data_IF_435223114479
#
_entry.id   IF_435223114479
#
_cell.length_a   1.000
_cell.length_b   1.000
_cell.length_c   1.000
_cell.angle_alpha   90.00
_cell.angle_beta   90.00
_cell.angle_gamma   90.00
#
_symmetry.space_group_name_H-M   'P 1'
#
loop_
_entity.id
_entity.type
_entity.pdbx_description
1 polymer ?
#
# COMPACT_ATOMS: atom_id res chain seq x y z
N UNK A 1 -23.87 22.89 -3.16
CA UNK A 1 -24.95 21.99 -2.74
C UNK A 1 -24.67 21.42 -2.09
N UNK A 2 -25.45 20.82 -0.61
CA UNK A 2 -24.91 19.67 0.38
C UNK A 2 -24.92 18.46 -0.35
N UNK A 3 -23.71 17.77 -0.68
CA UNK A 3 -23.57 16.27 -0.84
C UNK A 3 -24.86 15.42 -0.08
N UNK A 4 -26.54 15.62 -1.30
CA UNK A 4 -27.41 14.94 -0.23
C UNK A 4 -27.62 13.05 -1.09
N UNK A 5 -26.21 12.33 -1.22
CA UNK A 5 -26.34 11.23 -2.20
C UNK A 5 -25.13 10.76 -2.01
N UNK A 6 -25.14 9.59 -0.92
CA UNK A 6 -24.61 8.62 -0.23
C UNK A 6 -24.33 7.23 -1.36
N UNK A 7 -23.01 7.18 -2.28
CA UNK A 7 -22.56 6.02 -2.65
C UNK A 7 -23.27 6.20 -3.96
N UNK A 8 -23.09 7.49 -4.03
CA UNK A 8 -24.08 7.64 -6.49
C UNK A 8 -22.92 7.08 -7.41
N UNK A 9 -23.70 6.41 -7.93
CA UNK A 9 -22.85 5.32 -9.15
C UNK A 9 -22.78 5.94 -10.50
N UNK A 10 -23.47 7.43 -10.07
CA UNK A 10 -23.99 8.35 -11.71
C UNK A 10 -23.37 9.54 -11.46
N UNK A 11 -23.32 9.76 -13.02
CA UNK A 11 -22.47 10.66 -12.75
C UNK A 11 -23.00 11.83 -12.38
N UNK A 12 -22.14 13.15 -11.86
CA UNK A 12 -22.70 14.99 -11.51
C UNK A 12 -24.56 14.36 -10.89
N UNK A 13 -24.22 13.76 -9.31
CA UNK A 13 -25.59 13.66 -8.68
C UNK A 13 -25.82 14.65 -8.23
N UNK A 14 -24.92 15.97 -7.94
CA UNK A 14 -25.76 16.87 -7.13
C UNK A 14 -25.85 17.90 -8.36
N UNK A 15 -26.23 18.15 -9.79
CA UNK A 15 -26.23 18.92 -10.85
C UNK A 15 -25.44 19.88 -10.60
N UNK A 16 -23.74 19.94 -10.15
CA UNK A 16 -22.89 21.17 -10.15
C UNK A 16 -22.76 21.33 -12.18
N UNK A 17 -22.13 22.50 -11.92
CA UNK A 17 -21.47 22.51 -13.24
C UNK A 17 -20.29 22.29 -13.45
N UNK A 18 -19.87 21.01 -14.14
CA UNK A 18 -19.06 20.07 -13.80
C UNK A 18 -17.94 20.16 -15.30
N UNK A 19 -16.73 20.77 -15.12
CA UNK A 19 -15.57 20.84 -15.91
C UNK A 19 -14.69 20.01 -16.08
N UNK A 20 -14.66 19.08 -17.41
CA UNK A 20 -13.72 17.90 -17.43
C UNK A 20 -12.43 18.78 -17.46
N UNK A 21 -11.07 18.84 -16.97
CA UNK A 21 -9.87 19.66 -16.84
C UNK A 21 -8.78 18.75 -17.53
N UNK A 22 -9.40 17.27 -17.18
CA UNK A 22 -7.99 16.62 -17.92
C UNK A 22 -8.59 14.92 -17.80
N UNK A 23 -7.95 13.95 -18.53
CA UNK A 23 -7.93 12.68 -19.19
C UNK A 23 -6.53 12.80 -18.83
N UNK A 24 -6.11 11.33 -18.28
CA UNK A 24 -5.14 10.35 -17.89
C UNK A 24 -5.18 9.14 -18.24
N UNK A 25 -4.09 8.87 -18.75
CA UNK A 25 -4.34 7.22 -19.43
C UNK A 25 -2.98 6.92 -19.22
N UNK A 26 -2.72 5.32 -18.66
CA UNK A 26 -2.15 4.42 -18.37
C UNK A 26 -1.89 2.99 -18.62
N UNK A 27 -0.98 2.40 -18.98
CA UNK A 27 -1.32 1.18 -19.09
C UNK A 27 -0.16 0.30 -17.44
N UNK A 28 -1.09 0.00 -16.42
CA UNK A 28 -0.26 -0.19 -15.21
C UNK A 28 0.56 -1.41 -15.25
N UNK A 29 1.45 -2.03 -15.33
CA UNK A 29 1.95 -3.63 -15.20
C UNK A 29 1.60 -4.20 -14.21
N UNK A 30 0.09 -4.53 -13.73
CA UNK A 30 0.02 -5.17 -12.77
C UNK A 30 -1.02 -5.66 -13.14
N UNK A 31 -2.07 -7.08 -12.83
CA UNK A 31 -3.42 -7.47 -13.43
C UNK A 31 -4.52 -6.95 -12.60
N UNK A 32 -5.46 -7.14 -13.46
CA UNK A 32 -6.60 -6.58 -12.90
C UNK A 32 -7.15 -6.68 -11.87
N UNK A 33 -7.20 -7.59 -10.98
CA UNK A 33 -7.16 -8.30 -9.42
C UNK A 33 -6.34 -7.55 -8.83
N UNK A 34 -5.16 -7.46 -9.00
CA UNK A 34 -4.60 -6.69 -8.11
C UNK A 34 -4.97 -4.92 -8.20
N UNK A 35 -5.31 -4.61 -9.26
CA UNK A 35 -5.80 -2.75 -9.38
C UNK A 35 -7.00 -3.02 -8.80
N UNK A 36 -7.75 -3.80 -9.06
CA UNK A 36 -9.02 -4.20 -7.97
C UNK A 36 -9.15 -3.57 -6.47
N UNK A 37 -8.27 -5.42 -6.24
CA UNK A 37 -7.41 -5.05 -4.65
C UNK A 37 -7.11 -4.06 -3.94
N UNK A 38 -6.19 -2.69 -4.57
CA UNK A 38 -5.65 -1.68 -3.91
C UNK A 38 -6.66 -0.96 -4.49
N UNK A 39 -7.68 -0.47 -5.05
CA UNK A 39 -8.97 0.39 -5.19
C UNK A 39 -9.20 0.37 -4.22
N UNK A 40 -10.26 -1.16 -3.52
CA UNK A 40 -10.75 -1.51 -2.84
C UNK A 40 -10.08 -0.83 -1.56
N UNK A 41 -9.06 -0.65 -1.34
CA UNK A 41 -7.92 -0.73 0.13
C UNK A 41 -7.99 0.86 0.30
N UNK A 42 -8.60 1.18 0.94
CA UNK A 42 -8.66 2.77 1.26
C UNK A 42 -7.46 3.09 2.70
N UNK A 43 -6.83 1.77 3.30
CA UNK A 43 -6.20 2.10 4.38
C UNK A 43 -4.62 2.33 4.20
N UNK A 44 -4.40 2.41 2.69
CA UNK A 44 -2.95 2.33 2.07
C UNK A 44 -2.52 3.77 2.05
N UNK A 45 -3.52 4.16 1.59
CA UNK A 45 -3.69 5.62 1.47
C UNK A 45 -2.88 6.75 2.55
N UNK A 46 -2.71 6.90 3.30
CA UNK A 46 -2.21 7.69 4.42
C UNK A 46 -0.71 7.56 4.57
N UNK A 47 -0.07 6.24 4.35
CA UNK A 47 0.91 5.98 4.62
C UNK A 47 2.00 5.83 3.22
N UNK A 48 1.10 4.86 2.33
CA UNK A 48 2.07 4.12 0.64
C UNK A 48 1.97 5.98 -0.15
N UNK A 49 1.01 6.73 0.38
CA UNK A 49 0.62 8.08 -0.63
C UNK A 49 1.10 9.06 0.87
N UNK A 50 1.80 9.38 1.67
CA UNK A 50 1.69 10.21 2.48
C UNK A 50 2.41 11.68 2.22
N UNK A 51 3.04 11.63 1.14
CA UNK A 51 3.26 13.10 0.75
C UNK A 51 1.95 13.70 0.11
N UNK A 52 0.87 12.75 -0.36
CA UNK A 52 -0.47 13.26 -0.26
C UNK A 52 -1.61 13.32 0.10
N UNK A 53 -1.47 12.18 1.65
CA UNK A 53 -2.68 12.12 2.10
C UNK A 53 -2.11 12.25 3.63
N UNK A 54 -2.50 13.43 4.56
CA UNK A 54 -2.20 13.90 5.80
C UNK A 54 -2.88 12.78 7.28
N UNK A 55 -4.15 12.56 6.60
CA UNK A 55 -5.15 12.14 7.53
C UNK A 55 -5.95 11.07 6.48
N UNK A 56 -6.24 10.23 7.22
CA UNK A 56 -7.18 9.12 6.86
C UNK A 56 -7.80 8.35 7.69
N UNK A 57 -9.46 8.12 8.13
CA UNK A 57 -9.97 7.69 8.63
C UNK A 57 -11.41 6.64 8.19
N UNK A 58 -11.52 5.65 8.19
CA UNK A 58 -12.85 5.10 7.63
C UNK A 58 -13.79 5.42 8.21
N UNK A 59 -14.64 6.52 7.84
CA UNK A 59 -16.24 6.75 7.97
C UNK A 59 -17.37 4.64 7.93
N UNK A 60 -17.41 4.61 6.60
CA UNK A 60 -18.37 3.65 6.28
C UNK A 60 -17.52 3.07 4.80
N UNK A 61 -17.74 1.75 5.48
CA UNK A 61 -17.24 0.67 3.71
C UNK A 61 -18.06 -0.51 3.64
N UNK A 62 -18.26 -1.15 2.07
CA UNK A 62 -19.02 -2.14 1.78
C UNK A 62 -18.80 -2.67 0.55
N UNK A 63 -19.62 -3.73 -0.38
CA UNK A 63 -19.85 -4.15 -1.35
C UNK A 63 -19.89 -2.85 -2.44
N UNK A 64 -20.39 -1.49 -2.20
CA UNK A 64 -20.93 -0.64 -2.71
C UNK A 64 -18.80 0.41 -3.25
N UNK A 65 -18.26 0.28 -2.21
CA UNK A 65 -16.75 1.07 -1.77
C UNK A 65 -16.77 1.33 -0.52
N UNK A 66 -16.18 2.61 -0.15
CA UNK A 66 -15.64 3.32 0.97
C UNK A 66 -15.62 4.73 0.91
N UNK A 67 -16.19 4.99 2.00
CA UNK A 67 -15.69 6.70 2.52
C UNK A 67 -14.91 6.33 3.69
N UNK A 68 -13.82 7.89 3.46
CA UNK A 68 -13.59 8.63 4.39
C UNK A 68 -13.35 9.63 4.62
N UNK A 69 -13.07 9.75 5.98
CA UNK A 69 -12.95 11.27 6.75
C UNK A 69 -11.11 11.60 6.07
N UNK A 70 -11.07 12.76 5.55
CA UNK A 70 -9.45 13.99 5.31
C UNK A 70 -8.96 14.38 6.24
N UNK A 71 -9.58 14.54 7.11
CA UNK A 71 -9.56 15.50 8.35
C UNK A 71 -10.03 14.80 9.41
N UNK A 72 -9.65 15.70 11.01
CA UNK A 72 -9.96 15.01 12.26
C UNK A 72 -10.84 15.72 12.78
N UNK A 73 -11.64 16.90 12.06
CA UNK A 73 -12.90 17.08 12.66
C UNK A 73 -13.76 16.75 11.67
N UNK A 74 -13.53 15.90 10.98
CA UNK A 74 -14.29 14.97 9.89
C UNK A 74 -15.41 16.10 9.29
N UNK A 75 -15.01 16.84 8.86
CA UNK A 75 -15.65 17.88 7.61
C UNK A 75 -15.35 17.80 6.38
N UNK A 76 -14.47 16.60 6.01
CA UNK A 76 -13.62 16.83 4.43
C UNK A 76 -13.48 15.17 4.19
N UNK A 77 -14.27 14.57 3.27
CA UNK A 77 -14.24 13.14 3.63
C UNK A 77 -13.85 13.05 1.40
N UNK A 78 -13.35 11.60 1.65
CA UNK A 78 -13.70 11.03 0.05
C UNK A 78 -14.25 9.84 0.20
N UNK A 79 -15.11 9.92 -1.27
CA UNK A 79 -15.97 8.61 -1.12
C UNK A 79 -15.44 7.73 -2.71
N UNK A 80 -15.25 6.48 -2.24
CA UNK A 80 -15.14 6.36 -3.80
C UNK A 80 -16.16 4.83 -4.12
N UNK A 81 -17.28 4.95 -5.13
CA UNK A 81 -18.02 4.52 -5.45
C UNK A 81 -17.93 3.19 -6.73
N UNK A 82 -18.02 2.30 -6.68
CA UNK A 82 -18.27 1.34 -7.91
C UNK A 82 -19.34 1.75 -8.59
N UNK A 83 -19.21 2.11 -9.81
CA UNK A 83 -20.02 2.81 -10.90
C UNK A 83 -20.60 1.67 -11.91
N UNK A 84 -19.28 0.63 -11.50
CA UNK A 84 -19.76 -0.81 -12.53
C UNK A 84 -18.82 -1.77 -12.59
N UNK A 85 -18.97 -2.91 -13.26
CA UNK A 85 -17.89 -3.72 -13.31
C UNK A 85 -16.45 -3.57 -13.42
N UNK A 86 -15.94 -2.36 -14.56
CA UNK A 86 -15.23 -1.70 -15.11
C UNK A 86 -14.92 -0.33 -14.55
N UNK A 87 -15.34 0.52 -13.39
CA UNK A 87 -15.35 1.76 -13.37
C UNK A 87 -15.79 1.90 -11.99
N UNK A 88 -15.11 2.95 -11.39
CA UNK A 88 -15.39 3.51 -10.48
C UNK A 88 -15.47 5.01 -10.17
N UNK A 89 -15.68 5.87 -9.37
CA UNK A 89 -15.76 7.41 -8.91
C UNK A 89 -15.37 7.59 -7.67
N UNK A 90 -14.28 8.41 -7.44
CA UNK A 90 -13.70 8.91 -6.29
C UNK A 90 -14.60 10.51 -6.16
N UNK A 91 -15.01 10.63 -5.32
CA UNK A 91 -15.93 12.12 -4.84
C UNK A 91 -14.86 12.74 -3.81
N UNK A 92 -14.79 13.83 -4.10
CA UNK A 92 -13.82 14.94 -2.99
C UNK A 92 -14.96 15.74 -2.17
N UNK A 93 -15.10 16.20 -0.95
CA UNK A 93 -16.29 16.78 -0.23
C UNK A 93 -14.94 17.72 0.63
N UNK A 94 -15.64 19.24 0.88
CA UNK A 94 -14.92 20.02 1.93
C UNK A 94 -15.82 20.49 2.46
N UNK A 95 -16.06 20.79 3.73
CA UNK A 95 -17.49 21.18 4.61
C UNK A 95 -18.86 21.24 3.82
N UNK A 96 -18.90 19.63 3.44
CA UNK A 96 -20.48 19.17 2.95
C UNK A 96 -20.53 20.02 1.41
N UNK A 97 -19.64 19.99 0.83
CA UNK A 97 -19.28 20.48 -0.76
C UNK A 97 -18.85 19.92 -1.46
N UNK A 98 -18.91 19.30 -2.48
CA UNK A 98 -18.30 18.09 -3.68
C UNK A 98 -17.26 19.46 -4.67
N UNK A 99 -16.28 19.03 -4.37
CA UNK A 99 -14.96 19.62 -4.59
C UNK A 99 -14.44 18.93 -5.98
N UNK A 100 -14.72 17.87 -6.27
CA UNK A 100 -13.96 16.75 -7.18
C UNK A 100 -14.84 15.83 -7.76
N UNK A 101 -14.99 15.25 -8.88
CA UNK A 101 -15.28 13.71 -9.48
C UNK A 101 -14.85 12.87 -10.11
N UNK A 102 -14.27 11.74 -9.66
CA UNK A 102 -13.13 11.31 -10.64
C UNK A 102 -13.61 9.84 -11.18
N UNK A 103 -13.71 9.91 -12.61
CA UNK A 103 -14.04 8.81 -12.84
C UNK A 103 -12.66 7.70 -13.66
N UNK A 104 -12.66 6.67 -12.80
CA UNK A 104 -11.64 5.70 -13.25
C UNK A 104 -12.19 4.41 -14.12
N UNK A 105 -11.59 4.38 -15.22
CA UNK A 105 -12.07 3.31 -16.07
C UNK A 105 -10.98 2.04 -15.90
N UNK A 106 -11.27 0.88 -15.87
CA UNK A 106 -10.39 -0.58 -15.94
C UNK A 106 -10.48 -0.84 -16.77
N UNK A 107 -9.76 -1.23 -17.51
CA UNK A 107 -9.63 -2.68 -18.78
C UNK A 107 -8.44 -3.85 -18.53
N UNK A 108 -8.64 -5.14 -18.03
CA UNK A 108 -7.90 -5.80 -18.29
C UNK A 108 -7.03 -6.13 -19.71
N UNK A 109 -5.66 -6.16 -19.62
CA UNK A 109 -5.13 -6.23 -20.67
C UNK A 109 -3.57 -7.50 -20.48
N UNK A 110 -3.99 -8.55 -21.03
CA UNK A 110 -3.12 -10.16 -20.23
C UNK A 110 -2.50 -9.81 -19.07
N UNK A 111 -1.56 -9.60 -18.56
CA UNK A 111 -1.12 -9.70 -17.22
C UNK A 111 -0.71 -7.76 -17.01
N UNK A 112 -1.59 -7.03 -17.49
CA UNK A 112 -1.94 -5.80 -17.14
C UNK A 112 -3.01 -5.12 -17.06
N UNK A 113 -3.26 -3.68 -17.05
CA UNK A 113 -4.07 -3.10 -16.54
C UNK A 113 -4.42 -1.77 -17.63
N UNK A 114 -5.11 -1.79 -18.54
CA UNK A 114 -5.40 -0.51 -18.70
C UNK A 114 -6.00 0.69 -18.18
N UNK A 115 -5.87 1.84 -18.01
CA UNK A 115 -6.17 2.75 -16.59
C UNK A 115 -6.70 4.00 -17.70
N UNK A 116 -8.02 4.44 -17.28
CA UNK A 116 -8.63 5.51 -17.74
C UNK A 116 -8.99 6.32 -16.67
N UNK A 117 -8.60 7.81 -16.43
CA UNK A 117 -8.82 8.68 -15.26
C UNK A 117 -9.50 10.00 -15.73
N UNK A 118 -10.44 10.61 -15.89
CA UNK A 118 -11.26 11.67 -15.91
C UNK A 118 -11.52 12.51 -15.17
N UNK A 119 -10.94 14.18 -15.32
CA UNK A 119 -11.09 14.65 -13.56
C UNK A 119 -12.41 15.89 -13.82
N UNK A 120 -13.49 15.81 -13.30
CA UNK A 120 -14.01 16.79 -13.29
C UNK A 120 -14.22 17.78 -11.64
N UNK A 121 -14.41 18.98 -12.39
CA UNK A 121 -14.59 19.85 -10.84
C UNK A 121 -15.22 20.97 -11.42
N UNK A 122 -15.91 21.29 -10.02
CA UNK A 122 -16.89 21.86 -10.32
C UNK A 122 -16.79 23.28 -10.29
N UNK A 123 -17.65 24.68 -11.18
CA UNK A 123 -17.18 25.66 -11.22
C UNK A 123 -15.71 26.35 -11.41
N UNK A 124 -15.29 25.61 -12.30
CA UNK A 124 -14.05 26.51 -13.06
C UNK A 124 -13.90 27.11 -14.10
N UNK A 125 -13.11 28.35 -13.49
CA UNK A 125 -12.60 29.27 -14.87
C UNK A 125 -11.77 28.47 -15.83
N UNK A 126 -12.29 29.04 -17.15
CA UNK A 126 -11.35 28.52 -18.18
C UNK A 126 -9.98 28.90 -18.25
N UNK A 127 -9.56 29.78 -17.65
CA UNK A 127 -7.93 30.24 -17.36
C UNK A 127 -7.46 29.42 -16.46
N UNK A 128 -8.15 28.72 -15.56
CA UNK A 128 -7.71 27.88 -14.11
C UNK A 128 -7.33 26.08 -14.59
N UNK A 129 -7.89 26.04 -16.28
CA UNK A 129 -7.95 24.69 -16.54
C UNK A 129 -6.66 24.34 -16.57
N UNK A 130 -5.74 24.62 -17.48
CA UNK A 130 -4.53 24.61 -17.90
C UNK A 130 -3.35 24.35 -17.00
N UNK A 131 -4.25 24.58 -15.87
CA UNK A 131 -2.96 24.54 -14.60
C UNK A 131 -3.51 23.62 -13.81
N UNK A 132 -5.08 23.20 -13.39
CA UNK A 132 -5.10 21.94 -12.80
C UNK A 132 -5.27 20.65 -13.74
N UNK A 133 -5.40 20.94 -14.65
CA UNK A 133 -4.70 19.68 -15.61
C UNK A 133 -3.35 19.17 -15.65
N UNK A 134 -2.22 20.16 -15.23
CA UNK A 134 -1.06 19.95 -15.09
C UNK A 134 -0.90 19.10 -13.64
N UNK A 135 -1.65 20.06 -12.78
CA UNK A 135 -1.64 19.41 -11.01
C UNK A 135 -2.15 17.82 -10.91
N UNK A 136 -3.20 17.96 -12.05
CA UNK A 136 -4.34 16.58 -11.54
C UNK A 136 -3.14 15.72 -12.24
N UNK A 137 -3.19 15.73 -13.46
CA UNK A 137 -2.34 14.56 -14.59
C UNK A 137 -0.78 14.45 -13.01
N UNK A 138 -0.28 15.22 -12.66
CA UNK A 138 1.16 14.86 -11.78
C UNK A 138 1.52 13.88 -10.71
N UNK A 139 -0.03 14.58 -10.35
CA UNK A 139 -0.74 13.93 -9.00
C UNK A 139 -0.94 12.55 -9.36
N UNK A 140 -1.71 12.18 -10.10
CA UNK A 140 -2.05 11.23 -10.45
C UNK A 140 -1.26 10.01 -11.25
N UNK A 141 0.17 10.39 -11.61
CA UNK A 141 1.05 10.27 -12.37
C UNK A 141 1.71 9.26 -11.04
N UNK A 142 2.33 10.12 -9.96
CA UNK A 142 2.63 9.88 -8.90
C UNK A 142 2.30 8.63 -7.80
N UNK A 143 0.42 8.80 -7.44
CA UNK A 143 -0.31 7.78 -6.80
C UNK A 143 -0.42 6.63 -8.11
N UNK A 144 -0.67 6.17 -8.95
CA UNK A 144 -0.33 5.02 -9.65
C UNK A 144 1.04 4.36 -9.83
N UNK A 145 2.31 5.85 -9.66
CA UNK A 145 3.69 4.92 -9.61
C UNK A 145 3.73 4.24 -8.34
N UNK A 146 3.20 4.85 -7.18
CA UNK A 146 3.76 4.22 -5.91
C UNK A 146 2.33 2.90 -5.60
N UNK A 147 0.89 3.10 -6.50
CA UNK A 147 0.37 1.92 -6.23
C UNK A 147 0.84 0.86 -7.02
N UNK A 148 1.12 0.97 -8.26
CA UNK A 148 2.13 0.06 -9.61
C UNK A 148 2.76 -0.87 -8.65
N UNK A 149 4.09 -0.13 -7.95
CA UNK A 149 5.22 -0.53 -6.96
C UNK A 149 4.60 -1.27 -6.33
N UNK A 150 3.68 -1.59 -5.41
CA UNK A 150 3.23 -1.96 -4.34
C UNK A 150 2.35 -3.29 -5.26
N UNK A 151 1.16 -3.19 -5.94
CA UNK A 151 0.60 -4.13 -6.83
C UNK A 151 1.46 -5.34 -7.44
N UNK A 152 2.83 -5.08 -8.01
CA UNK A 152 3.95 -5.84 -9.01
C UNK A 152 4.38 -6.77 -7.72
N UNK A 153 4.90 -5.67 -6.63
CA UNK A 153 5.51 -6.40 -5.22
C UNK A 153 4.46 -7.91 -4.84
N UNK A 154 3.57 -7.36 -4.58
CA UNK A 154 2.43 -8.35 -4.30
C UNK A 154 2.22 -9.37 -4.77
N UNK A 155 2.24 -8.72 -6.36
CA UNK A 155 1.20 -10.05 -7.51
C UNK A 155 2.82 -10.97 -7.45
N UNK A 156 4.16 -10.76 -7.50
CA UNK A 156 5.29 -11.00 -7.65
C UNK A 156 5.45 -12.68 -6.34
N UNK A 157 5.02 -11.86 -5.31
CA UNK A 157 5.30 -12.49 -3.50
C UNK A 157 3.78 -13.59 -3.63
N UNK A 158 3.07 -13.44 -4.38
CA UNK A 158 2.13 -14.33 -4.32
C UNK A 158 2.05 -15.66 -5.64
N UNK A 159 3.21 -15.45 -6.37
CA UNK A 159 3.48 -16.75 -7.32
C UNK A 159 4.60 -16.83 -7.66
N UNK A 160 5.56 -16.08 -6.41
CA UNK A 160 7.32 -16.88 -6.24
C UNK A 160 7.06 -18.65 -5.61
N UNK A 161 8.09 -19.37 -6.10
CA UNK A 161 8.08 -20.51 -5.36
C UNK A 161 9.03 -20.00 -4.32
N UNK A 162 9.26 -20.14 -3.39
CA UNK A 162 10.17 -20.08 -2.23
C UNK A 162 10.15 -21.46 -1.63
N UNK A 163 11.87 -20.95 -0.88
CA UNK A 163 12.72 -22.69 -1.06
C UNK A 163 11.73 -23.20 0.56
N UNK A 164 11.50 -24.60 0.68
CA UNK A 164 10.72 -24.84 1.67
C UNK A 164 11.42 -25.72 2.83
N UNK A 165 13.05 -25.65 2.38
CA UNK A 165 13.83 -26.21 3.41
C UNK A 165 13.00 -26.00 5.01
N UNK A 166 13.66 -27.07 5.78
CA UNK A 166 13.90 -26.58 7.48
C UNK A 166 14.85 -26.21 8.16
N UNK A 167 16.13 -26.30 7.06
CA UNK A 167 17.43 -25.78 7.89
C UNK A 167 18.12 -25.22 6.64
N UNK A 168 19.00 -24.07 6.97
CA UNK A 168 20.20 -23.56 5.60
C UNK A 168 21.09 -23.28 6.63
N UNK A 169 22.32 -23.76 5.58
CA UNK A 169 23.83 -23.04 6.29
C UNK A 169 23.99 -21.47 5.30
N UNK A 170 23.63 -20.18 6.18
CA UNK A 170 23.87 -19.01 5.88
C UNK A 170 25.61 -18.31 5.73
N UNK A 171 26.44 -19.33 6.07
CA UNK A 171 27.80 -18.67 5.67
C UNK A 171 28.35 -18.72 7.16
N UNK A 172 29.51 -17.66 7.36
CA UNK A 172 30.47 -17.61 8.00
C UNK A 172 30.01 -16.31 8.94
N UNK A 173 29.83 -16.14 10.21
CA UNK A 173 29.16 -15.24 10.81
C UNK A 173 30.34 -13.70 10.62
N UNK A 174 31.18 -13.93 10.57
CA UNK A 174 32.00 -12.63 10.23
C UNK A 174 31.74 -12.25 8.79
N UNK A 175 31.55 -12.40 7.92
CA UNK A 175 31.34 -12.82 6.64
C UNK A 175 29.54 -11.61 6.97
N UNK A 176 29.02 -12.39 7.50
CA UNK A 176 27.91 -11.97 7.36
C UNK A 176 27.71 -10.41 8.51
N UNK A 177 28.44 -10.42 9.82
CA UNK A 177 28.56 -9.12 10.14
C UNK A 177 29.40 -8.14 9.31
N UNK A 178 29.93 -8.50 8.65
CA UNK A 178 31.02 -7.69 7.88
C UNK A 178 29.94 -7.00 6.76
N UNK A 179 28.73 -7.75 6.25
CA UNK A 179 28.03 -7.38 5.25
C UNK A 179 26.93 -6.15 5.60
N UNK A 180 26.33 -6.62 7.53
CA UNK A 180 25.75 -5.81 7.88
C UNK A 180 26.17 -3.98 8.23
N UNK A 181 27.50 -4.29 8.74
CA UNK A 181 28.45 -3.52 8.93
C UNK A 181 28.04 -2.47 7.72
N UNK A 182 28.41 -3.02 6.32
CA UNK A 182 28.21 -1.84 5.28
C UNK A 182 27.20 -1.49 4.87
N UNK A 183 25.99 -1.52 5.90
CA UNK A 183 24.54 -1.43 5.70
C UNK A 183 24.00 -1.95 4.27
N UNK A 184 24.62 -3.58 4.07
CA UNK A 184 24.00 -4.47 3.13
C UNK A 184 22.95 -5.34 3.94
N UNK A 185 22.11 -5.57 3.39
CA UNK A 185 21.42 -6.62 4.13
C UNK A 185 21.37 -7.67 3.76
N UNK A 186 21.48 -9.08 4.67
CA UNK A 186 21.75 -10.20 4.46
C UNK A 186 20.17 -11.35 4.50
N UNK A 187 19.82 -11.92 2.94
CA UNK A 187 18.03 -12.15 3.25
C UNK A 187 18.62 -13.88 3.14
N UNK A 188 17.86 -14.55 3.15
CA UNK A 188 17.57 -15.83 3.15
C UNK A 188 16.25 -16.63 3.22
N UNK A 189 16.10 -17.55 2.70
CA UNK A 189 14.71 -18.04 2.45
C UNK A 189 14.72 -20.17 3.22
N UNK A 190 13.67 -20.11 3.80
CA UNK A 190 13.53 -21.18 4.71
C UNK A 190 12.07 -21.14 5.17
N UNK A 191 11.29 -22.69 5.26
CA UNK A 191 9.88 -23.13 5.60
C UNK A 191 9.13 -22.00 4.43
N UNK A 192 8.98 -21.97 3.14
CA UNK A 192 7.95 -20.79 2.04
C UNK A 192 8.25 -19.42 2.37
N UNK A 193 9.48 -19.19 3.31
CA UNK A 193 9.10 -17.39 3.46
C UNK A 193 10.59 -17.18 3.64
N UNK A 194 10.77 -15.54 3.30
CA UNK A 194 11.73 -14.65 3.21
C UNK A 194 12.36 -14.02 4.77
N UNK A 195 12.73 -14.20 5.09
CA UNK A 195 13.94 -13.08 6.06
C UNK A 195 15.28 -12.56 6.08
N UNK A 196 15.20 -11.84 6.61
CA UNK A 196 16.81 -10.82 7.27
C UNK A 196 17.38 -11.21 8.06
N UNK A 197 18.70 -11.09 8.15
CA UNK A 197 19.66 -10.99 9.14
C UNK A 197 19.59 -9.85 9.93
N UNK A 198 19.51 -9.62 11.05
CA UNK A 198 19.83 -8.35 11.84
C UNK A 198 20.50 -8.47 12.81
N UNK A 199 21.27 -7.59 14.08
CA UNK A 199 21.86 -7.37 14.83
C UNK A 199 21.08 -6.55 15.70
N UNK A 200 20.75 -7.34 16.80
CA UNK A 200 20.16 -6.50 17.65
C UNK A 200 20.63 -7.08 19.50
N UNK A 201 21.07 -5.99 20.13
CA UNK A 201 22.10 -6.46 21.56
C UNK A 201 23.28 -7.38 21.24
N UNK A 202 23.53 -7.00 19.99
CA UNK A 202 25.32 -8.01 20.06
C UNK A 202 24.62 -9.39 18.86
N UNK A 203 23.48 -9.77 18.99
CA UNK A 203 22.74 -10.92 18.93
C UNK A 203 22.59 -11.24 17.19
N UNK A 204 22.69 -11.74 16.69
CA UNK A 204 21.93 -12.07 15.41
C UNK A 204 20.63 -12.37 15.05
N UNK A 205 19.90 -12.35 14.89
CA UNK A 205 18.32 -12.81 14.87
C UNK A 205 18.03 -12.69 13.30
N UNK A 206 16.58 -13.24 12.62
CA UNK A 206 16.08 -13.36 11.99
C UNK A 206 14.77 -12.43 12.14
N UNK A 207 14.37 -12.05 10.87
CA UNK A 207 13.24 -10.91 10.84
C UNK A 207 12.58 -11.10 9.55
N UNK A 208 11.20 -11.67 9.70
CA UNK A 208 10.27 -11.67 8.39
C UNK A 208 10.48 -10.21 7.23
N UNK A 209 10.53 -10.46 6.08
CA UNK A 209 11.10 -9.40 5.11
C UNK A 209 9.65 -9.36 4.60
N UNK A 210 8.51 -9.65 4.66
CA UNK A 210 6.74 -10.18 4.43
C UNK A 210 6.01 -9.37 5.42
N UNK A 211 5.17 -8.35 5.12
CA UNK A 211 4.24 -7.77 6.01
C UNK A 211 3.04 -8.86 6.02
N UNK A 212 2.56 -9.48 7.33
CA UNK A 212 1.55 -10.14 7.63
C UNK A 212 0.44 -9.92 6.96
N UNK A 213 0.31 -8.42 6.63
CA UNK A 213 -0.70 -7.80 6.61
C UNK A 213 -1.43 -7.92 4.84
N UNK A 214 -0.56 -7.47 4.05
CA UNK A 214 -0.84 -7.63 2.51
C UNK A 214 0.23 -7.98 2.31
N UNK A 215 1.08 -8.45 2.30
CA UNK A 215 2.39 -9.30 1.86
C UNK A 215 3.52 -7.97 1.51
N UNK A 216 3.44 -6.82 2.40
CA UNK A 216 3.96 -5.53 1.83
C UNK A 216 5.43 -6.07 2.45
N UNK A 217 6.45 -4.98 2.30
CA UNK A 217 8.06 -4.90 2.50
C UNK A 217 8.02 -5.21 3.91
N UNK A 218 8.87 -5.37 4.72
CA UNK A 218 9.46 -5.29 6.19
C UNK A 218 11.02 -5.40 6.06
N UNK A 219 11.35 -4.10 5.14
CA UNK A 219 12.34 -3.44 5.08
C UNK A 219 13.62 -2.61 5.83
N UNK A 220 12.47 -1.88 6.56
CA UNK A 220 12.87 -0.62 7.33
C UNK A 220 13.02 -1.24 8.95
N UNK A 221 14.27 -2.17 9.49
CA UNK A 221 13.93 -2.16 10.90
C UNK A 221 14.50 -0.95 12.04
N UNK A 222 13.55 -0.83 12.47
CA UNK A 222 14.20 0.86 13.86
C UNK A 222 14.71 -0.75 14.81
N UNK A 223 16.12 -0.87 14.19
CA UNK A 223 16.46 -2.17 15.11
C UNK A 223 16.76 -1.50 16.76
N UNK A 224 17.05 -0.22 17.24
CA UNK A 224 17.14 0.24 18.27
C UNK A 224 15.66 -0.06 19.86
N UNK A 225 14.47 0.21 18.44
CA UNK A 225 13.23 0.26 19.04
C UNK A 225 12.61 -1.22 19.66
N UNK A 226 13.01 -1.97 18.21
CA UNK A 226 12.82 -3.35 18.17
C UNK A 226 11.45 -3.64 17.78
N UNK A 227 11.43 -2.83 16.48
CA UNK A 227 10.24 -2.59 15.75
C UNK A 227 10.55 -2.50 14.55
N UNK A 228 9.43 -2.93 13.64
CA UNK A 228 9.64 -3.54 12.20
C UNK A 228 8.15 -2.36 11.78
N UNK A 229 8.04 -1.63 10.77
CA UNK A 229 7.28 -0.99 10.25
C UNK A 229 6.96 -1.69 8.37
N UNK A 230 5.87 -1.48 8.02
CA UNK A 230 5.42 -1.62 6.69
C UNK A 230 4.89 -0.23 6.00
N UNK A 231 5.55 0.13 5.19
CA UNK A 231 5.31 1.45 4.43
C UNK A 231 4.20 1.46 3.59
N UNK A 232 3.69 -0.04 3.21
CA UNK A 232 2.24 0.71 2.47
C UNK A 232 1.17 0.67 3.81
N UNK A 233 0.63 0.08 4.68
CA UNK A 233 -0.48 0.43 5.62
C UNK A 233 0.26 1.14 6.71
N UNK A 234 1.73 1.17 6.81
CA UNK A 234 2.05 1.58 8.08
C UNK A 234 1.85 0.68 9.35
N UNK A 235 1.77 -0.65 8.99
CA UNK A 235 1.55 -2.03 10.10
C UNK A 235 2.60 -1.77 10.63
N UNK A 236 2.67 -1.85 12.51
CA UNK A 236 4.23 -1.98 12.84
C UNK A 236 4.08 -3.23 14.38
N UNK A 237 5.31 -4.26 13.74
CA UNK A 237 5.49 -5.67 14.53
C UNK A 237 6.87 -5.32 15.65
N UNK A 238 6.72 -5.28 16.71
CA UNK A 238 7.39 -5.90 17.59
C UNK A 238 8.20 -7.58 17.35
N UNK A 239 9.67 -7.45 16.68
CA UNK A 239 10.22 -8.73 16.37
C UNK A 239 10.41 -9.51 17.02
N UNK A 240 10.36 -9.36 18.66
CA UNK A 240 10.37 -10.36 19.70
C UNK A 240 9.45 -11.11 19.83
N UNK A 241 8.23 -10.85 20.00
CA UNK A 241 7.39 -11.40 20.09
C UNK A 241 6.39 -11.71 18.98
N UNK A 242 6.68 -10.99 17.79
CA UNK A 242 5.75 -11.12 16.43
C UNK A 242 4.52 -10.54 16.37
N UNK A 243 4.02 -9.72 17.38
CA UNK A 243 2.96 -9.13 17.81
C UNK A 243 2.53 -7.54 16.84
N UNK A 244 1.24 -7.57 16.51
CA UNK A 244 1.24 -6.39 15.55
C UNK A 244 1.36 -5.16 17.15
N UNK A 245 1.90 -3.95 17.00
CA UNK A 245 1.41 -2.95 17.74
C UNK A 245 0.76 -1.87 17.11
N UNK A 246 0.66 -1.65 15.78
CA UNK A 246 -0.40 -0.92 15.92
C UNK A 246 -0.49 -1.46 13.89
N UNK A 247 -1.82 -1.15 13.56
CA UNK A 247 -3.17 -0.34 14.29
C UNK A 247 -3.78 -1.09 15.33
N UNK A 248 -3.68 -0.61 16.46
CA UNK A 248 -4.28 -1.70 17.66
C UNK A 248 -5.68 -2.32 17.25
N UNK A 249 -5.49 -4.29 18.20
CA UNK A 249 -6.29 -5.20 17.76
C UNK A 249 -6.36 -5.59 16.59
N UNK A 250 -5.17 -5.49 15.78
CA UNK A 250 -4.83 -5.83 14.08
C UNK A 250 -4.77 -7.45 14.29
N UNK A 251 -5.59 -8.42 13.94
CA UNK A 251 -5.41 -9.76 14.08
C UNK A 251 -4.30 -10.36 12.92
N UNK A 252 -3.17 -9.78 12.76
CA UNK A 252 -1.67 -10.37 11.92
C UNK A 252 -0.59 -10.13 13.17
N UNK A 253 -0.05 -10.99 12.55
CA UNK A 253 1.34 -11.33 13.46
C UNK A 253 2.48 -11.81 12.84
N UNK A 254 3.70 -11.43 12.97
CA UNK A 254 4.77 -12.29 12.20
C UNK A 254 4.54 -13.59 12.63
N UNK A 255 5.21 -14.43 11.20
CA UNK A 255 5.35 -15.61 11.33
C UNK A 255 6.62 -15.99 12.33
N UNK A 256 6.73 -17.40 12.77
CA UNK A 256 7.80 -17.59 14.00
C UNK A 256 9.05 -17.74 12.68
N UNK A 257 9.72 -16.72 13.39
CA UNK A 257 11.63 -16.39 13.01
C UNK A 257 12.51 -17.95 13.53
N UNK A 258 13.47 -18.03 12.16
CA UNK A 258 14.02 -19.41 12.58
C UNK A 258 15.04 -19.25 13.45
N UNK A 259 15.86 -20.04 13.85
CA UNK A 259 16.95 -20.07 15.24
C UNK A 259 17.66 -19.59 14.09
N UNK A 260 18.92 -18.90 14.32
CA UNK A 260 20.28 -18.85 13.85
C UNK A 260 20.68 -19.42 14.88
N UNK A 261 22.13 -20.27 14.70
CA UNK A 261 22.67 -21.01 15.41
C UNK A 261 24.21 -20.94 15.16
N UNK A 262 25.35 -20.59 15.62
CA UNK A 262 26.27 -20.67 15.30
C UNK A 262 27.22 -22.25 15.46
N UNK A 263 27.63 -22.68 14.59
CA UNK A 263 28.52 -23.72 14.36
C UNK A 263 29.54 -23.97 13.08
N UNK A 264 30.51 -24.18 13.78
CA UNK A 264 32.17 -24.91 12.90
C UNK A 264 32.47 -22.95 12.27
N UNK A 265 31.69 -22.17 12.90
CA UNK A 265 32.17 -20.48 12.82
C UNK A 265 30.77 -20.13 11.59
N UNK A 266 30.00 -20.74 11.19
CA UNK A 266 28.99 -20.67 10.05
C UNK A 266 27.20 -20.65 10.93
N UNK A 267 26.94 -19.59 10.48
CA UNK A 267 25.44 -19.67 10.84
C UNK A 267 24.40 -20.38 10.17
N UNK A 268 23.73 -21.01 10.86
CA UNK A 268 22.57 -21.76 10.45
C UNK A 268 21.22 -21.34 10.96
N UNK A 269 20.40 -21.32 9.76
CA UNK A 269 19.28 -20.73 10.51
C UNK A 269 18.27 -22.32 10.60
N UNK A 270 16.97 -22.15 11.46
CA UNK A 270 16.63 -23.89 11.59
C UNK A 270 15.23 -23.05 12.09
N UNK A 271 14.14 -23.93 11.07
CA UNK A 271 12.83 -23.43 11.63
C UNK A 271 12.64 -25.14 12.61
N UNK A 272 11.85 -24.74 14.26
CA UNK A 272 11.40 -25.56 14.75
C UNK A 272 10.26 -26.84 13.95
#
# INVERSE_FOLDING_TARGET
MSANQHHAETFNPNALNMVQVATYDRLILAPLVRVWENVLDWEHLPYLHDTSFNYVELDTGGQWGWRTWSNADHTDHVELTLASADSYVARSYQAGHQVSEIWTTLTGVDDATQVQVRFFIPDIEENKIAKLSQVMTSLYTRLWDEDEAMMQQRHKRLHEHRDDRLERVLGKEASIRSTLAGGDAVTFQIKRREYQIAEVDGRLVAISTICPHLMGPLLAIDTHGGLVRCPWHGYQFDINSGQCVFPEHADCTLPAAPELNLSNGNIIARMS
#
